data_IF_366616241134
#
_entry.id   IF_366616241134
#
_cell.length_a   1.000
_cell.length_b   1.000
_cell.length_c   1.000
_cell.angle_alpha   90.00
_cell.angle_beta   90.00
_cell.angle_gamma   90.00
#
_symmetry.space_group_name_H-M   'P 1'
#
loop_
_entity.id
_entity.type
_entity.pdbx_description
1 polymer ?
#
# COMPACT_ATOMS: atom_id res chain seq x y z
N UNK A 1 -28.95 19.62 -36.54
CA UNK A 1 -28.90 19.92 -35.68
C UNK A 1 -28.72 19.09 -34.58
N UNK A 2 -27.76 19.72 -34.06
CA UNK A 2 -27.23 18.87 -33.27
C UNK A 2 -27.58 19.97 -31.40
N UNK A 3 -28.17 18.57 -30.48
CA UNK A 3 -28.26 19.04 -28.73
C UNK A 3 -27.30 19.12 -28.12
N UNK A 4 -26.61 20.22 -27.69
CA UNK A 4 -25.73 20.02 -26.72
C UNK A 4 -26.05 19.50 -25.50
N UNK A 5 -25.45 17.99 -25.35
CA UNK A 5 -25.58 17.16 -24.17
C UNK A 5 -24.03 17.34 -23.88
N UNK A 6 -23.47 18.34 -23.40
CA UNK A 6 -22.40 18.01 -23.14
C UNK A 6 -21.79 19.63 -23.01
N UNK A 7 -21.62 20.21 -22.31
CA UNK A 7 -21.65 21.11 -21.93
C UNK A 7 -19.90 21.92 -21.74
N UNK A 8 -18.95 21.05 -22.04
CA UNK A 8 -17.74 21.49 -21.81
C UNK A 8 -17.18 20.81 -22.63
N UNK A 9 -16.13 21.82 -23.38
CA UNK A 9 -15.74 21.72 -24.79
C UNK A 9 -14.19 22.43 -24.46
N UNK A 10 -13.20 21.92 -25.46
CA UNK A 10 -11.77 22.07 -25.27
C UNK A 10 -11.69 23.09 -26.90
N UNK A 11 -10.80 23.66 -26.34
CA UNK A 11 -10.26 24.45 -28.25
C UNK A 11 -9.28 24.08 -28.74
N UNK A 12 -9.66 23.51 -29.95
CA UNK A 12 -8.42 22.94 -31.02
C UNK A 12 -7.67 24.17 -31.42
N UNK A 13 -8.18 25.33 -31.80
CA UNK A 13 -7.54 26.19 -32.14
C UNK A 13 -7.90 27.57 -31.98
N UNK A 14 -6.23 28.45 -31.92
CA UNK A 14 -6.27 29.63 -31.33
C UNK A 14 -7.17 30.96 -31.99
N UNK A 15 -8.01 31.48 -31.29
CA UNK A 15 -9.07 32.41 -31.77
C UNK A 15 -8.71 33.78 -30.49
N UNK A 16 -8.43 35.44 -31.05
CA UNK A 16 -8.57 36.31 -30.43
C UNK A 16 -8.99 37.49 -31.39
N UNK A 17 -10.01 37.62 -30.67
CA UNK A 17 -11.02 39.15 -31.39
C UNK A 17 -11.08 40.29 -30.32
N UNK A 18 -10.21 41.37 -30.38
CA UNK A 18 -10.50 42.33 -29.40
C UNK A 18 -11.88 42.87 -29.04
N UNK A 19 -12.31 42.78 -27.83
CA UNK A 19 -13.77 43.30 -27.10
C UNK A 19 -14.11 42.21 -25.88
N UNK A 20 -14.44 43.60 -24.51
CA UNK A 20 -15.03 43.29 -23.63
C UNK A 20 -15.94 41.91 -24.03
N UNK A 21 -16.63 41.39 -25.33
CA UNK A 21 -17.54 40.70 -25.00
C UNK A 21 -17.19 39.37 -26.26
N UNK A 22 -15.98 39.09 -26.28
CA UNK A 22 -15.27 38.34 -27.12
C UNK A 22 -15.01 37.22 -26.04
N UNK A 23 -14.46 35.69 -25.93
CA UNK A 23 -13.77 35.32 -25.17
C UNK A 23 -12.37 34.89 -26.20
N UNK A 24 -11.24 34.97 -25.88
CA UNK A 24 -10.14 34.74 -26.63
C UNK A 24 -9.94 33.09 -25.88
N UNK A 25 -10.02 32.57 -27.45
CA UNK A 25 -9.60 30.96 -26.91
C UNK A 25 -7.76 30.40 -27.31
N UNK A 26 -7.28 30.02 -26.42
CA UNK A 26 -5.99 29.47 -26.59
C UNK A 26 -6.26 27.85 -27.00
N UNK A 27 -5.04 27.25 -28.20
CA UNK A 27 -5.09 25.82 -28.16
C UNK A 27 -4.92 24.93 -26.80
N UNK A 28 -5.89 24.17 -26.38
CA UNK A 28 -6.27 23.39 -25.27
C UNK A 28 -6.81 24.09 -23.83
N UNK A 29 -7.17 25.09 -24.33
CA UNK A 29 -7.96 25.64 -23.18
C UNK A 29 -9.51 25.11 -23.11
N UNK A 30 -9.74 24.65 -22.02
CA UNK A 30 -10.92 24.08 -21.81
C UNK A 30 -12.24 25.15 -21.13
N UNK A 31 -13.74 25.16 -21.36
CA UNK A 31 -14.65 26.11 -21.45
C UNK A 31 -16.02 25.37 -21.07
N UNK A 32 -16.68 26.26 -20.51
CA UNK A 32 -18.16 25.23 -19.74
C UNK A 32 -18.98 26.23 -20.35
N UNK A 33 -19.84 25.90 -21.92
CA UNK A 33 -20.86 26.18 -22.57
C UNK A 33 -21.81 26.95 -22.18
N UNK A 34 -22.26 27.96 -21.76
CA UNK A 34 -23.32 28.31 -21.01
C UNK A 34 -24.88 28.82 -21.68
N UNK A 35 -24.37 28.93 -23.32
CA UNK A 35 -25.65 29.09 -24.16
C UNK A 35 -25.04 28.92 -25.02
N UNK A 36 -25.22 28.04 -26.09
CA UNK A 36 -25.06 27.78 -27.91
C UNK A 36 -26.37 27.85 -28.86
N UNK A 37 -25.90 29.31 -29.34
CA UNK A 37 -26.18 29.66 -30.28
C UNK A 37 -26.60 28.91 -31.71
N UNK A 38 -27.47 29.01 -32.51
CA UNK A 38 -27.60 28.58 -33.73
C UNK A 38 -26.72 28.93 -34.57
N UNK A 39 -26.27 30.22 -34.51
CA UNK A 39 -25.38 31.09 -35.62
C UNK A 39 -24.06 30.51 -35.27
N UNK A 40 -23.84 29.47 -34.41
CA UNK A 40 -21.76 29.16 -34.42
C UNK A 40 -21.41 29.72 -33.55
N UNK A 41 -22.21 31.09 -32.81
CA UNK A 41 -21.29 31.38 -31.92
C UNK A 41 -21.80 31.12 -30.04
N UNK A 42 -20.92 30.51 -29.39
CA UNK A 42 -21.33 30.49 -28.43
C UNK A 42 -20.69 31.32 -26.94
N UNK A 43 -21.96 31.56 -26.03
CA UNK A 43 -21.32 31.96 -24.97
C UNK A 43 -20.56 30.72 -23.92
N UNK A 44 -19.91 30.94 -23.23
CA UNK A 44 -19.07 30.18 -22.19
C UNK A 44 -18.05 31.04 -21.28
N UNK A 45 -17.57 30.22 -20.32
CA UNK A 45 -16.75 30.76 -19.28
C UNK A 45 -15.56 29.66 -19.17
N UNK A 46 -13.99 30.44 -19.49
CA UNK A 46 -13.17 29.65 -19.29
C UNK A 46 -12.35 28.94 -17.96
N UNK A 47 -11.60 28.15 -17.95
CA UNK A 47 -11.35 27.86 -16.60
C UNK A 47 -10.20 28.92 -15.88
N UNK A 48 -9.95 30.13 -16.30
CA UNK A 48 -9.21 31.53 -15.50
C UNK A 48 -10.58 32.78 -15.04
N UNK A 49 -11.65 32.36 -15.49
CA UNK A 49 -12.85 32.81 -14.84
C UNK A 49 -13.80 34.04 -15.83
N UNK A 50 -13.41 33.72 -17.61
CA UNK A 50 -13.26 35.20 -17.89
C UNK A 50 -14.46 34.17 -19.42
N UNK A 51 -15.71 35.33 -19.22
CA UNK A 51 -16.63 34.94 -20.27
C UNK A 51 -16.88 35.89 -21.16
N UNK A 52 -17.19 35.30 -22.23
CA UNK A 52 -17.29 35.77 -23.69
C UNK A 52 -17.76 34.87 -24.79
N UNK A 53 -17.92 35.28 -25.31
CA UNK A 53 -18.54 34.87 -27.14
C UNK A 53 -17.05 33.93 -27.68
N UNK A 54 -17.67 33.04 -28.13
CA UNK A 54 -16.32 32.04 -28.74
C UNK A 54 -16.67 31.16 -29.98
N UNK A 55 -16.40 30.93 -31.16
CA UNK A 55 -16.99 30.54 -32.44
C UNK A 55 -16.63 28.75 -32.04
N UNK A 56 -17.58 28.01 -31.95
CA UNK A 56 -18.14 26.49 -32.02
C UNK A 56 -17.35 25.67 -32.80
N UNK A 57 -16.88 26.04 -34.13
CA UNK A 57 -16.23 25.30 -34.79
C UNK A 57 -14.66 24.99 -34.23
N UNK A 58 -14.42 25.99 -33.29
CA UNK A 58 -12.81 26.31 -32.85
C UNK A 58 -13.09 24.86 -31.46
N UNK A 59 -13.85 24.23 -31.34
CA UNK A 59 -14.40 23.78 -30.14
C UNK A 59 -14.38 22.15 -30.66
N UNK A 60 -13.81 21.16 -29.55
CA UNK A 60 -14.78 19.93 -29.79
C UNK A 60 -15.01 19.52 -28.27
N UNK A 61 -16.08 18.28 -28.08
CA UNK A 61 -16.17 18.50 -27.05
C UNK A 61 -15.54 17.38 -25.82
N UNK A 62 -14.97 18.06 -24.80
CA UNK A 62 -14.16 17.45 -24.16
C UNK A 62 -14.68 16.41 -23.27
N UNK A 63 -13.64 15.28 -23.42
CA UNK A 63 -14.11 13.54 -22.78
C UNK A 63 -12.71 13.47 -21.90
N UNK A 64 -13.84 13.91 -20.43
CA UNK A 64 -12.81 13.30 -19.35
C UNK A 64 -11.57 12.53 -19.43
N UNK A 65 -10.53 12.08 -19.69
CA UNK A 65 -9.53 10.76 -19.46
C UNK A 65 -9.87 10.13 -18.47
N UNK A 66 -10.11 9.02 -18.39
CA UNK A 66 -10.16 8.46 -17.49
C UNK A 66 -9.35 8.63 -16.65
N UNK A 67 -9.89 8.91 -15.15
CA UNK A 67 -8.14 9.23 -13.85
C UNK A 67 -6.91 7.61 -14.26
N UNK A 68 -5.96 8.05 -14.42
CA UNK A 68 -4.75 7.27 -14.26
C UNK A 68 -4.96 6.44 -13.12
N UNK A 69 -4.32 5.44 -13.17
CA UNK A 69 -4.94 3.60 -12.69
C UNK A 69 -4.32 3.75 -11.31
N UNK A 70 -2.86 4.46 -11.44
CA UNK A 70 -2.62 4.65 -10.22
C UNK A 70 -3.35 5.58 -8.92
N UNK A 71 -3.91 6.36 -9.78
CA UNK A 71 -5.00 7.47 -8.78
C UNK A 71 -6.18 6.63 -8.28
N UNK A 72 -6.86 5.97 -9.07
CA UNK A 72 -7.63 4.80 -8.79
C UNK A 72 -7.24 4.29 -8.10
N UNK A 73 -6.21 3.32 -7.63
CA UNK A 73 -5.42 2.53 -6.75
C UNK A 73 -4.89 2.85 -5.44
N UNK A 74 -4.09 4.51 -5.83
CA UNK A 74 -4.43 4.89 -4.10
C UNK A 74 -5.69 5.40 -3.79
N UNK A 75 -6.69 5.83 -4.41
CA UNK A 75 -8.15 6.00 -3.84
C UNK A 75 -8.71 4.71 -3.23
N UNK A 76 -8.72 3.41 -3.75
CA UNK A 76 -9.13 2.49 -3.50
C UNK A 76 -8.30 2.23 -1.97
N UNK A 77 -7.05 2.47 -1.97
CA UNK A 77 -6.31 2.25 -0.99
C UNK A 77 -6.52 2.51 0.14
N UNK A 78 -6.70 4.20 -0.40
CA UNK A 78 -7.17 4.88 1.10
C UNK A 78 -8.58 5.07 1.34
N UNK A 79 -9.44 4.64 0.37
CA UNK A 79 -10.81 4.13 0.94
C UNK A 79 -10.74 2.68 1.73
N UNK A 80 -10.21 1.87 1.66
CA UNK A 80 -10.33 0.28 1.84
C UNK A 80 -9.15 0.70 3.68
N UNK A 81 -8.53 1.77 3.55
CA UNK A 81 -7.54 2.06 5.23
C UNK A 81 -8.78 2.66 5.82
N UNK A 82 -9.58 3.40 5.54
CA UNK A 82 -10.72 3.90 6.22
C UNK A 82 -11.67 2.67 7.12
N UNK A 83 -12.12 2.13 5.84
CA UNK A 83 -12.62 1.01 6.18
C UNK A 83 -12.27 0.19 7.57
N UNK A 84 -10.82 0.08 7.51
CA UNK A 84 -10.15 -0.77 8.82
C UNK A 84 -9.29 0.34 9.09
N UNK A 85 -9.95 1.77 10.05
CA UNK A 85 -9.69 2.95 11.04
C UNK A 85 -8.09 2.85 10.77
N UNK A 86 -7.67 3.27 9.46
CA UNK A 86 -6.26 3.63 9.38
C UNK A 86 -6.52 4.83 8.00
N UNK A 87 -5.90 6.02 8.89
CA UNK A 87 -5.30 7.29 7.58
C UNK A 87 -4.16 6.38 6.48
N UNK A 88 -4.60 6.74 5.85
CA UNK A 88 -3.35 6.19 4.74
C UNK A 88 -2.75 7.61 4.24
N UNK A 89 -4.05 8.58 4.09
CA UNK A 89 -3.75 10.14 3.08
C UNK A 89 -3.19 10.82 4.33
N UNK A 90 -2.55 10.88 5.60
CA UNK A 90 -1.94 12.04 6.12
C UNK A 90 0.06 11.16 6.02
N UNK A 91 0.10 10.50 5.82
CA UNK A 91 1.77 10.06 5.39
C UNK A 91 2.36 9.44 6.75
N UNK A 92 1.69 9.45 7.76
CA UNK A 92 2.03 8.07 8.92
C UNK A 92 0.47 7.80 9.79
N UNK A 93 0.49 6.49 9.14
CA UNK A 93 -0.43 5.52 9.69
C UNK A 93 -0.97 5.65 11.13
N UNK A 94 -0.85 6.91 12.07
CA UNK A 94 -1.68 6.78 13.43
C UNK A 94 -2.54 6.20 13.63
N UNK A 95 -2.93 5.50 14.23
CA UNK A 95 -4.19 4.83 15.06
C UNK A 95 -4.86 6.70 14.99
N UNK A 96 -6.05 6.51 14.72
CA UNK A 96 -7.11 7.79 14.80
C UNK A 96 -7.45 7.76 16.28
N UNK A 97 -6.65 8.05 17.12
CA UNK A 97 -6.82 8.55 18.51
C UNK A 97 -7.68 9.90 18.03
N UNK A 98 -9.06 9.33 18.65
CA UNK A 98 -9.77 10.18 19.24
C UNK A 98 -10.18 12.03 18.18
N UNK A 99 -10.34 11.76 16.83
CA UNK A 99 -11.67 12.27 16.66
C UNK A 99 -12.42 11.76 15.54
N UNK A 100 -13.54 12.01 15.81
CA UNK A 100 -15.01 10.98 15.70
C UNK A 100 -15.34 9.49 16.17
N UNK A 101 -16.10 9.40 17.37
CA UNK A 101 -17.21 9.26 17.56
C UNK A 101 -18.56 8.90 16.67
N UNK A 102 -17.79 9.19 15.13
CA UNK A 102 -18.98 8.52 14.43
C UNK A 102 -19.17 7.17 13.86
N UNK A 103 -19.67 6.27 14.37
CA UNK A 103 -19.78 5.47 14.16
C UNK A 103 -20.48 5.44 12.57
N UNK A 104 -19.61 4.71 11.51
CA UNK A 104 -19.97 4.97 10.16
C UNK A 104 -20.89 4.03 9.85
N UNK A 105 -21.93 4.03 10.66
CA UNK A 105 -23.21 3.01 9.86
C UNK A 105 -23.61 3.19 8.69
N UNK A 106 -23.52 2.13 8.17
CA UNK A 106 -23.51 1.94 6.63
C UNK A 106 -25.12 2.36 6.23
N UNK A 107 -25.98 3.50 6.99
CA UNK A 107 -27.26 3.59 6.64
C UNK A 107 -26.81 4.76 6.35
N UNK A 108 -27.91 5.17 5.29
CA UNK A 108 -28.57 6.23 4.68
C UNK A 108 -27.52 7.51 4.58
N UNK A 109 -26.28 7.14 3.36
CA UNK A 109 -26.38 8.29 2.51
C UNK A 109 -27.67 9.40 2.47
N UNK A 110 -27.68 10.79 2.68
CA UNK A 110 -29.07 11.77 2.95
C UNK A 110 -29.29 12.23 1.39
N UNK A 111 -30.43 11.67 0.34
CA UNK A 111 -30.08 12.32 -0.47
C UNK A 111 -30.57 14.03 -0.59
N UNK A 112 -29.72 14.57 -1.61
CA UNK A 112 -29.16 15.91 -1.79
C UNK A 112 -30.66 16.92 -1.61
N UNK A 113 -30.79 17.92 -0.82
CA UNK A 113 -32.05 18.67 -0.66
C UNK A 113 -32.54 19.08 -1.64
N UNK A 114 -33.79 19.23 -1.81
CA UNK A 114 -34.33 19.74 -3.50
C UNK A 114 -33.91 21.10 -3.63
N UNK A 115 -33.59 21.98 -3.31
CA UNK A 115 -32.72 22.63 -3.60
C UNK A 115 -31.25 22.91 -4.27
N UNK A 116 -30.73 21.79 -4.42
CA UNK A 116 -29.26 21.54 -4.62
C UNK A 116 -29.48 21.35 -6.30
N UNK A 117 -29.12 22.39 -7.00
CA UNK A 117 -29.44 22.77 -8.59
C UNK A 117 -28.20 21.85 -9.39
N UNK A 118 -28.23 21.25 -10.28
CA UNK A 118 -26.93 20.72 -11.19
C UNK A 118 -25.58 22.22 -11.42
N UNK A 119 -26.40 23.29 -11.48
CA UNK A 119 -25.35 23.90 -11.68
C UNK A 119 -24.63 24.19 -10.19
N UNK A 120 -25.27 23.97 -9.19
CA UNK A 120 -24.18 24.41 -8.14
C UNK A 120 -22.81 23.05 -7.76
N UNK A 121 -23.80 21.72 -8.05
CA UNK A 121 -22.39 20.64 -8.54
C UNK A 121 -21.80 21.02 -9.47
N UNK A 122 -22.00 21.73 -10.94
CA UNK A 122 -21.04 21.89 -11.70
C UNK A 122 -20.07 22.75 -11.16
N UNK A 123 -20.99 23.75 -10.83
CA UNK A 123 -19.51 24.87 -10.49
C UNK A 123 -18.64 24.38 -9.07
N UNK A 124 -19.12 23.22 -7.98
CA UNK A 124 -18.53 22.99 -7.16
C UNK A 124 -17.25 21.69 -7.97
N UNK A 125 -17.76 21.48 -8.86
CA UNK A 125 -16.86 20.48 -9.58
C UNK A 125 -15.54 20.95 -10.51
N UNK A 126 -16.27 22.31 -10.92
CA UNK A 126 -14.88 23.00 -11.29
C UNK A 126 -14.50 23.49 -10.26
N UNK A 127 -14.54 24.31 -9.49
CA UNK A 127 -13.92 24.43 -8.17
C UNK A 127 -12.70 23.81 -7.55
N UNK A 128 -12.98 22.73 -7.52
CA UNK A 128 -12.11 21.30 -7.35
C UNK A 128 -11.27 20.96 -8.22
N UNK A 129 -11.64 20.76 -9.29
CA UNK A 129 -10.60 20.59 -10.16
C UNK A 129 -9.43 22.01 -10.71
N UNK A 130 -10.10 22.82 -10.58
CA UNK A 130 -9.15 24.34 -10.36
C UNK A 130 -8.63 24.14 -9.50
N UNK A 131 -8.75 23.72 -8.22
CA UNK A 131 -7.70 23.58 -7.24
C UNK A 131 -6.69 22.44 -7.24
N UNK A 132 -7.53 21.12 -7.88
CA UNK A 132 -6.55 20.08 -8.34
C UNK A 132 -5.34 20.51 -9.31
N UNK A 133 -5.73 21.51 -10.18
CA UNK A 133 -4.73 21.61 -11.03
C UNK A 133 -3.98 22.70 -10.59
N UNK A 134 -4.29 23.73 -9.67
CA UNK A 134 -3.20 24.36 -8.57
C UNK A 134 -2.20 23.14 -8.06
N UNK A 135 -2.51 22.49 -7.21
CA UNK A 135 -1.67 22.24 -6.65
C UNK A 135 -0.87 20.72 -7.04
N UNK A 136 -1.25 20.85 -8.43
CA UNK A 136 -0.61 19.88 -9.42
C UNK A 136 0.40 20.29 -9.89
N UNK A 137 0.19 21.79 -10.36
CA UNK A 137 1.52 22.77 -10.63
C UNK A 137 2.40 23.13 -9.59
N UNK A 138 1.68 23.51 -8.23
CA UNK A 138 3.04 23.81 -7.04
C UNK A 138 3.73 22.59 -6.83
N UNK A 139 2.83 21.09 -6.75
CA UNK A 139 3.93 20.57 -6.34
C UNK A 139 5.16 19.98 -8.39
N UNK A 140 4.55 19.83 -8.63
CA UNK A 140 5.52 19.99 -10.66
C UNK A 140 6.43 21.13 -10.00
N UNK A 141 6.41 22.38 -9.69
CA UNK A 141 7.80 23.56 -9.11
C UNK A 141 8.53 22.84 -8.26
N UNK A 142 7.64 22.24 -7.08
CA UNK A 142 8.77 22.11 -5.83
C UNK A 142 9.41 20.40 -6.46
N UNK A 143 8.72 19.39 -7.36
CA UNK A 143 9.55 18.44 -7.77
C UNK A 143 10.89 18.96 -8.93
N UNK A 144 10.75 19.86 -9.61
CA UNK A 144 11.53 20.88 -10.19
C UNK A 144 13.00 21.20 -9.30
N UNK A 145 12.63 21.90 -8.34
CA UNK A 145 13.36 22.71 -7.34
C UNK A 145 14.02 21.52 -6.60
N UNK A 146 13.17 20.45 -6.45
CA UNK A 146 14.07 19.41 -5.84
C UNK A 146 15.53 18.38 -6.65
N UNK A 147 15.16 18.36 -7.65
CA UNK A 147 16.09 18.11 -8.53
C UNK A 147 17.03 19.08 -8.98
N UNK A 148 17.15 20.21 -9.19
CA UNK A 148 17.69 21.63 -9.05
C UNK A 148 18.95 21.83 -7.87
N UNK A 149 18.31 21.50 -6.71
CA UNK A 149 19.06 21.08 -5.46
C UNK A 149 19.86 19.35 -5.30
N UNK A 150 19.14 18.65 -5.82
CA UNK A 150 20.34 17.81 -5.61
C UNK A 150 21.36 17.79 -7.63
N UNK A 151 20.74 18.28 -8.26
CA UNK A 151 21.95 18.54 -9.16
C UNK A 151 23.17 19.40 -8.81
N UNK A 152 22.68 20.37 -8.13
CA UNK A 152 23.89 21.54 -7.29
C UNK A 152 24.45 20.57 -6.13
N UNK A 153 23.63 19.78 -5.41
CA UNK A 153 24.45 18.80 -4.50
C UNK A 153 25.97 17.38 -4.92
N UNK A 154 24.81 17.11 -6.09
CA UNK A 154 26.09 16.52 -7.38
C UNK A 154 27.78 17.22 -7.87
N UNK A 155 27.14 18.45 -8.12
CA UNK A 155 28.31 19.14 -8.48
C UNK A 155 29.41 19.73 -7.46
N UNK A 156 29.12 19.62 -6.10
CA UNK A 156 29.45 20.25 -5.05
C UNK A 156 30.22 18.44 -4.75
N UNK A 157 29.34 17.66 -4.71
CA UNK A 157 30.03 16.57 -4.51
C UNK A 157 31.38 16.42 -5.17
N UNK A 158 31.28 16.23 -6.19
CA UNK A 158 32.25 15.98 -7.72
C UNK A 158 33.04 17.54 -7.38
N UNK A 159 33.07 18.08 -7.33
CA UNK A 159 34.25 19.43 -6.55
C UNK A 159 34.98 18.77 -6.00
N UNK A 160 34.42 19.01 -4.70
CA UNK A 160 35.12 17.83 -3.07
C UNK A 160 36.46 16.48 -4.05
N UNK A 161 35.38 15.49 -4.35
CA UNK A 161 36.25 14.57 -4.65
C UNK A 161 37.38 14.91 -5.58
N UNK A 162 37.46 15.67 -6.65
CA UNK A 162 38.16 16.60 -7.51
C UNK A 162 39.70 17.30 -6.90
N UNK A 163 38.76 17.68 -5.44
CA UNK A 163 39.81 18.21 -4.82
C UNK A 163 40.81 16.80 -4.47
N UNK A 164 40.13 16.35 -3.50
CA UNK A 164 40.39 15.10 -2.53
C UNK A 164 41.66 14.37 -3.50
N UNK A 165 41.21 13.86 -4.80
CA UNK A 165 42.30 13.81 -6.23
C UNK A 165 43.31 14.54 -6.00
N UNK A 166 43.67 15.77 -6.38
CA UNK A 166 44.31 16.50 -6.63
C UNK A 166 45.70 17.01 -5.18
N UNK A 167 45.08 16.34 -4.01
CA UNK A 167 45.75 16.65 -2.90
C UNK A 167 46.16 16.13 -2.81
N UNK A 168 45.55 14.50 -2.97
CA UNK A 168 46.09 12.56 -3.00
C UNK A 168 47.94 12.66 -4.29
N UNK A 169 47.41 13.08 -5.44
CA UNK A 169 48.81 13.43 -6.12
C UNK A 169 49.55 14.30 -6.04
N UNK A 170 49.22 15.42 -5.27
CA UNK A 170 50.57 16.26 -4.80
C UNK A 170 51.18 15.33 -3.66
N UNK A 171 50.97 14.84 -2.27
CA UNK A 171 51.26 14.41 -1.88
C UNK A 171 51.97 13.15 -2.06
N UNK A 172 51.56 12.26 -3.08
CA UNK A 172 52.49 11.20 -3.74
C UNK A 172 53.52 11.90 -4.93
N UNK A 173 53.15 12.95 -5.30
CA UNK A 173 54.21 13.98 -5.66
C UNK A 173 55.70 14.05 -4.61
N UNK A 174 55.03 14.60 -3.66
CA UNK A 174 55.74 15.03 -2.63
C UNK A 174 56.70 13.63 -2.04
N UNK A 175 55.62 12.96 -1.77
CA UNK A 175 56.91 11.40 -1.08
C UNK A 175 57.94 11.07 -2.13
N UNK A 176 57.88 11.18 -3.63
CA UNK A 176 58.24 10.80 -5.05
C UNK A 176 59.44 11.38 -4.94
N UNK A 177 59.57 13.01 -4.27
CA UNK A 177 60.51 13.75 -4.33
C UNK A 177 61.79 13.23 -2.85
N UNK A 178 60.99 13.13 -1.71
CA UNK A 178 61.37 12.82 -0.73
C UNK A 178 62.13 11.87 -0.46
N UNK A 179 61.90 10.49 -1.37
CA UNK A 179 62.37 9.64 -1.19
C UNK A 179 63.80 9.71 -2.21
N UNK A 180 63.80 10.11 -3.40
CA UNK A 180 64.99 10.87 -3.94
C UNK A 180 65.78 11.84 -3.28
N UNK A 181 65.19 12.64 -2.13
CA UNK A 181 66.40 13.39 -1.60
C UNK A 181 66.92 12.33 -0.82
N UNK A 182 66.11 11.66 -0.28
CA UNK A 182 66.83 10.38 1.05
C UNK A 182 67.79 9.74 0.09
N UNK A 183 67.49 8.76 -1.10
CA UNK A 183 68.33 8.15 -2.09
C UNK A 183 69.57 8.93 -2.41
N UNK A 184 69.58 10.47 -2.62
CA UNK A 184 70.53 11.34 -3.39
C UNK A 184 71.78 11.74 -1.64
N UNK A 185 71.03 11.85 -0.20
CA UNK A 185 71.95 11.91 0.69
C UNK A 185 72.40 10.45 1.13
N UNK A 186 71.68 9.53 0.54
CA UNK A 186 72.18 7.71 1.36
C UNK A 186 73.41 7.68 0.03
N UNK A 187 73.91 8.08 -1.15
CA UNK A 187 74.35 8.17 -2.26
C UNK A 187 75.85 9.15 -1.57
N UNK A 188 75.51 10.45 -1.14
CA UNK A 188 76.30 11.15 -0.76
C UNK A 188 77.28 11.09 0.76
N UNK A 189 76.46 10.51 1.59
CA UNK A 189 76.82 9.22 2.91
C UNK A 189 78.08 8.52 2.31
N UNK A 190 77.49 7.58 1.86
CA UNK A 190 78.32 6.40 0.74
C UNK A 190 79.61 7.34 0.10
N UNK A 191 79.19 7.96 -0.19
CA UNK A 191 80.88 8.94 -0.91
C UNK A 191 81.62 9.77 -0.13
N UNK A 192 80.70 10.18 0.89
CA UNK A 192 81.73 10.71 2.01
C UNK A 192 82.66 9.75 2.81
N UNK A 193 81.84 8.51 2.91
CA UNK A 193 82.69 7.40 3.84
C UNK A 193 83.71 6.59 3.10
N UNK A 194 83.45 6.84 1.42
CA UNK A 194 85.06 6.59 0.50
C UNK A 194 86.03 7.22 0.66
N UNK A 195 85.48 8.76 0.59
CA UNK A 195 86.56 10.06 0.45
C UNK A 195 87.26 9.92 1.58
N UNK A 196 86.57 9.20 2.93
CA UNK A 196 87.23 9.11 4.26
C UNK A 196 88.44 8.25 4.30
N UNK A 197 87.72 7.03 3.26
CA UNK A 197 89.18 5.62 3.46
C UNK A 197 90.18 6.20 2.57
N UNK A 198 89.24 6.93 1.42
CA UNK A 198 90.85 6.97 0.55
C UNK A 198 91.61 8.38 0.71
N UNK A 199 91.54 8.43 2.18
CA UNK A 199 92.52 9.94 2.45
C UNK A 199 92.45 10.83 1.55
N UNK A 200 91.32 11.36 0.76
CA UNK A 200 90.84 12.93 0.03
C UNK A 200 90.43 13.69 0.53
N UNK A 201 89.72 13.73 1.85
CA UNK A 201 89.13 14.48 2.67
C UNK A 201 89.38 14.47 4.11
N UNK A 202 89.64 15.27 4.58
CA UNK A 202 90.28 15.40 5.85
C UNK A 202 89.43 15.31 7.07
N UNK A 203 89.66 14.70 8.06
CA UNK A 203 88.96 13.88 9.17
C UNK A 203 88.44 15.16 10.05
N UNK A 204 87.43 15.18 10.87
CA UNK A 204 86.62 16.21 11.79
C UNK A 204 87.95 16.66 12.51
N UNK A 205 88.97 15.62 12.90
CA UNK A 205 89.97 16.11 13.62
C UNK A 205 91.34 16.80 13.13
N UNK A 206 90.94 17.43 11.46
CA UNK A 206 91.70 17.70 11.41
C UNK A 206 91.16 19.34 11.23
N UNK A 207 89.47 19.40 10.77
CA UNK A 207 89.06 20.65 10.81
C UNK A 207 89.07 21.24 12.17
N UNK A 208 89.21 20.31 13.87
CA UNK A 208 89.51 20.71 15.00
C UNK A 208 90.82 21.64 15.47
N UNK A 209 92.07 20.85 14.45
CA UNK A 209 92.87 21.77 14.29
C UNK A 209 93.33 23.13 13.79
N UNK A 210 92.18 23.21 12.39
CA UNK A 210 92.37 24.52 11.99
C UNK A 210 91.26 25.46 12.93
N UNK A 211 90.49 24.98 13.49
CA UNK A 211 89.97 25.70 14.18
C UNK A 211 90.91 26.65 15.86
N UNK A 212 91.97 25.84 16.08
CA UNK A 212 92.85 25.69 17.14
C UNK A 212 93.63 26.90 16.62
N UNK A 213 93.94 27.30 15.16
CA UNK A 213 94.95 28.13 14.38
C UNK A 213 93.93 29.45 14.38
N UNK A 214 93.06 29.89 14.85
CA UNK A 214 92.24 30.93 14.80
C UNK A 214 92.15 31.75 15.95
N UNK A 215 93.23 31.73 17.13
CA UNK A 215 93.35 33.13 18.22
C UNK A 215 94.92 33.50 18.21
N UNK A 216 95.36 34.13 16.63
CA UNK A 216 96.16 35.35 17.15
C UNK A 216 95.99 36.58 16.06
N UNK A 217 95.99 36.77 16.12
CA UNK A 217 95.82 38.47 14.99
C UNK A 217 95.67 38.14 13.82
N UNK A 218 94.35 38.75 13.06
CA UNK A 218 94.21 39.94 11.92
C UNK A 218 92.69 40.45 11.93
N UNK A 219 92.36 41.29 12.09
CA UNK A 219 91.06 42.15 11.70
C UNK A 219 90.83 41.70 10.43
N UNK A 220 89.35 41.05 10.08
CA UNK A 220 88.58 41.31 9.06
C UNK A 220 87.38 41.27 9.41
N UNK A 221 86.55 42.15 8.61
CA UNK A 221 84.65 42.43 8.40
C UNK A 221 84.32 41.61 8.22
N UNK A 222 84.36 39.83 7.61
CA UNK A 222 84.21 38.58 6.89
C UNK A 222 83.16 38.04 8.23
N UNK A 223 84.10 37.68 9.19
CA UNK A 223 83.46 37.14 10.51
C UNK A 223 81.91 36.86 10.99
N UNK A 224 81.62 38.58 10.90
CA UNK A 224 80.77 39.35 11.56
C UNK A 224 79.68 39.04 10.04
N UNK A 225 79.67 38.83 8.90
CA UNK A 225 79.22 38.62 7.77
C UNK A 225 78.09 37.21 7.94
N UNK A 226 78.58 36.10 8.80
CA UNK A 226 78.55 34.64 8.29
C UNK A 226 77.53 34.72 9.92
N UNK A 227 78.17 35.20 10.90
CA UNK A 227 77.06 34.93 12.03
C UNK A 227 75.80 35.83 11.95
N UNK A 228 75.86 36.65 10.83
CA UNK A 228 74.36 37.28 10.68
C UNK A 228 73.45 36.48 9.87
N UNK A 229 74.33 36.12 8.64
CA UNK A 229 73.71 35.16 7.47
C UNK A 229 72.75 34.04 8.52
N UNK A 230 73.69 33.40 9.34
CA UNK A 230 73.04 32.27 9.76
C UNK A 230 71.80 32.65 11.02
N UNK A 231 72.16 33.59 11.89
CA UNK A 231 70.88 34.16 12.22
C UNK A 231 69.55 34.93 11.60
N UNK A 232 69.96 35.31 10.42
CA UNK A 232 68.57 35.56 9.30
C UNK A 232 68.17 34.32 9.38
N UNK A 233 68.47 33.02 8.51
CA UNK A 233 68.15 32.11 8.23
C UNK A 233 67.08 30.91 9.25
N UNK A 234 68.01 31.52 10.51
CA UNK A 234 67.25 31.18 11.43
C UNK A 234 66.08 31.33 12.11
N UNK A 235 66.45 32.94 11.61
CA UNK A 235 64.13 33.73 12.07
C UNK A 235 63.63 32.83 11.37
N UNK A 236 64.29 32.97 9.67
CA UNK A 236 63.16 32.64 8.41
C UNK A 236 62.73 31.69 8.62
N UNK A 237 63.27 30.38 8.84
CA UNK A 237 63.07 28.57 10.14
C UNK A 237 61.99 28.77 11.05
N UNK A 238 62.21 29.80 11.96
CA UNK A 238 61.57 29.91 12.66
C UNK A 238 60.18 30.91 12.28
N UNK A 239 59.95 31.75 11.58
CA UNK A 239 58.86 32.35 11.45
C UNK A 239 58.05 31.00 10.45
N UNK A 240 58.45 30.82 9.20
CA UNK A 240 58.24 29.32 8.54
C UNK A 240 57.51 28.24 9.62
N UNK A 241 57.86 27.81 10.54
CA UNK A 241 57.33 27.02 11.86
C UNK A 241 56.77 27.60 12.13
N UNK A 242 56.18 28.85 12.36
CA UNK A 242 55.30 29.84 13.21
C UNK A 242 53.95 29.64 12.18
N UNK A 243 54.45 29.94 10.93
CA UNK A 243 53.40 29.87 9.95
C UNK A 243 52.69 28.62 10.09
N UNK A 244 53.42 27.59 9.88
CA UNK A 244 52.71 25.78 10.34
C UNK A 244 51.93 25.53 11.25
N UNK A 245 52.82 25.82 12.64
CA UNK A 245 52.10 25.63 13.27
C UNK A 245 50.36 26.36 13.67
N UNK A 246 50.90 27.86 13.18
CA UNK A 246 49.04 28.45 13.21
C UNK A 246 48.00 27.67 12.04
N UNK A 247 48.49 27.00 11.20
CA UNK A 247 48.06 26.84 9.91
C UNK A 247 47.79 25.28 10.74
N UNK A 248 48.34 24.73 11.53
CA UNK A 248 47.88 23.37 12.09
C UNK A 248 46.93 23.84 13.10
N UNK A 249 46.85 24.46 14.00
CA UNK A 249 45.68 24.66 14.81
C UNK A 249 44.61 25.32 14.22
N UNK A 250 44.56 25.98 13.35
CA UNK A 250 43.44 26.55 12.34
C UNK A 250 42.80 25.24 11.57
N UNK A 251 43.13 23.68 11.43
CA UNK A 251 43.01 22.87 10.63
C UNK A 251 42.50 22.03 11.82
N UNK A 252 43.54 21.89 12.74
CA UNK A 252 42.39 21.62 14.27
C UNK A 252 41.25 21.58 14.50
N UNK A 253 40.85 23.31 14.26
CA UNK A 253 39.94 23.45 15.00
C UNK A 253 38.47 23.19 14.22
N UNK A 254 39.25 23.61 12.55
CA UNK A 254 37.95 23.03 11.49
C UNK A 254 37.60 21.82 11.79
N UNK A 255 38.63 20.96 12.23
CA UNK A 255 38.11 19.15 12.26
C UNK A 255 37.34 19.25 13.55
N UNK A 256 37.66 19.74 14.51
CA UNK A 256 36.85 19.35 15.81
C UNK A 256 35.50 20.05 15.30
N UNK A 257 35.39 21.62 14.74
CA UNK A 257 33.64 21.97 14.79
C UNK A 257 33.19 20.81 13.31
N UNK A 258 33.31 20.03 12.37
CA UNK A 258 33.11 19.58 11.88
C UNK A 258 32.60 18.36 12.53
N UNK A 259 33.57 17.59 13.32
CA UNK A 259 33.29 16.63 14.18
C UNK A 259 31.66 16.99 14.55
N UNK A 260 31.93 17.84 15.54
CA UNK A 260 30.62 18.30 16.40
C UNK A 260 29.38 18.54 15.72
N UNK A 261 29.50 19.06 14.47
CA UNK A 261 28.82 19.22 13.41
C UNK A 261 27.97 17.78 13.09
N UNK A 262 28.78 17.02 12.82
CA UNK A 262 28.87 15.75 12.51
C UNK A 262 28.13 14.60 13.83
N UNK A 263 28.36 14.79 14.59
CA UNK A 263 27.69 14.27 16.08
C UNK A 263 26.56 14.54 16.28
N UNK A 264 25.81 15.97 15.84
CA UNK A 264 25.02 16.58 15.75
C UNK A 264 23.51 15.92 15.21
N UNK A 265 24.47 16.21 13.77
CA UNK A 265 23.72 15.36 12.69
C UNK A 265 23.22 13.90 12.89
N UNK A 266 24.11 13.33 13.61
CA UNK A 266 24.09 12.10 13.76
C UNK A 266 22.66 11.68 14.90
N UNK A 267 23.07 12.20 15.94
CA UNK A 267 21.91 12.39 17.02
C UNK A 267 20.57 12.64 16.44
N UNK A 268 20.61 14.06 15.79
CA UNK A 268 19.07 14.38 15.37
C UNK A 268 18.65 12.94 14.53
N UNK A 269 19.11 12.12 13.71
CA UNK A 269 19.02 11.13 12.70
C UNK A 269 18.30 10.28 13.24
N UNK A 270 19.22 9.47 14.44
CA UNK A 270 19.01 8.89 15.68
C UNK A 270 17.52 9.05 16.06
N UNK A 271 17.17 10.25 16.93
CA UNK A 271 16.30 10.65 17.14
C UNK A 271 15.01 10.55 16.55
N UNK A 272 15.32 10.66 14.89
CA UNK A 272 14.06 10.80 13.92
C UNK A 272 13.74 9.25 13.18
N UNK A 273 14.91 7.97 13.87
CA UNK A 273 14.73 6.65 13.55
C UNK A 273 14.29 6.38 14.96
N UNK A 274 14.58 6.46 15.75
CA UNK A 274 13.53 6.02 16.94
C UNK A 274 12.16 6.17 17.13
N UNK A 275 12.39 7.53 16.81
CA UNK A 275 10.69 7.99 16.53
C UNK A 275 9.81 7.35 15.39
N UNK A 276 10.04 7.14 14.65
CA UNK A 276 9.72 6.20 13.25
C UNK A 276 9.29 4.77 13.76
N UNK A 277 10.46 4.05 14.32
CA UNK A 277 10.28 2.60 14.52
C UNK A 277 9.28 2.55 15.66
N UNK A 278 9.82 3.38 16.63
CA UNK A 278 8.63 3.45 17.89
C UNK A 278 6.83 3.57 17.46
N UNK A 279 7.20 4.52 16.53
CA UNK A 279 5.76 4.92 16.37
C UNK A 279 5.11 3.42 15.15
N UNK A 280 5.66 2.70 14.02
CA UNK A 280 5.82 1.44 13.57
C UNK A 280 5.17 0.07 14.91
N UNK A 281 6.49 0.37 15.83
CA UNK A 281 6.20 -0.65 16.90
C UNK A 281 4.83 -0.33 17.47
N UNK A 282 4.14 0.60 17.77
CA UNK A 282 3.04 0.68 18.15
C UNK A 282 1.58 0.71 17.42
N UNK A 283 1.71 0.32 16.29
CA UNK A 283 1.26 0.52 14.85
C UNK A 283 1.11 -0.94 15.02
N UNK A 284 2.00 -1.89 14.78
CA UNK A 284 2.01 -3.40 14.48
C UNK A 284 1.50 -3.90 16.11
N UNK A 285 1.88 -3.60 17.42
CA UNK A 285 1.15 -4.19 18.44
C UNK A 285 -0.35 -3.68 18.66
N UNK A 286 -0.82 -2.82 17.92
CA UNK A 286 -2.57 -2.24 18.15
C UNK A 286 -3.21 -3.63 17.03
N UNK A 287 -2.91 -3.29 16.02
CA UNK A 287 -3.18 -4.75 15.05
C UNK A 287 -2.68 -6.01 15.72
N UNK A 288 -1.57 -6.47 16.27
CA UNK A 288 -1.28 -7.37 16.90
C UNK A 288 -2.90 -7.52 17.86
N UNK A 289 -2.69 -7.11 18.79
CA UNK A 289 -4.00 -7.11 19.84
C UNK A 289 -5.41 -7.07 19.37
N UNK A 290 -5.90 -6.38 17.96
CA UNK A 290 -7.12 -6.48 17.30
C UNK A 290 -7.13 -7.61 16.72
N UNK A 291 -6.27 -8.43 16.44
CA UNK A 291 -6.25 -9.62 15.19
C UNK A 291 -6.49 -11.44 16.24
N UNK A 292 -5.88 -10.32 17.48
CA UNK A 292 -5.84 -11.57 19.08
C UNK A 292 -7.47 -11.54 19.20
N UNK A 293 -7.86 -10.40 19.66
CA UNK A 293 -9.50 -10.52 20.31
C UNK A 293 -10.07 -10.78 18.84
N UNK A 294 -10.09 -10.31 17.42
CA UNK A 294 -11.03 -11.20 16.60
C UNK A 294 -10.63 -12.61 16.74
N UNK A 295 -9.58 -13.48 17.07
CA UNK A 295 -9.45 -14.62 16.82
C UNK A 295 -9.88 -15.42 17.90
N UNK A 296 -9.91 -14.75 19.72
CA UNK A 296 -10.70 -14.83 20.55
C UNK A 296 -12.13 -14.92 20.31
N UNK A 297 -12.81 -14.38 20.22
CA UNK A 297 -14.34 -13.89 19.78
C UNK A 297 -14.56 -15.07 18.64
N UNK A 298 -13.58 -15.40 17.70
CA UNK A 298 -14.11 -16.59 16.93
C UNK A 298 -13.89 -17.89 17.94
N UNK A 299 -13.14 -17.99 18.20
CA UNK A 299 -12.85 -19.55 19.03
C UNK A 299 -14.26 -19.36 19.93
N UNK A 300 -14.72 -18.60 20.71
CA UNK A 300 -15.32 -18.87 21.60
C UNK A 300 -16.69 -19.07 21.16
N UNK A 301 -17.14 -18.37 19.44
CA UNK A 301 -18.47 -18.31 18.77
C UNK A 301 -18.13 -20.14 18.58
N UNK A 302 -17.18 -20.32 17.95
CA UNK A 302 -16.72 -21.97 17.19
C UNK A 302 -17.51 -22.91 18.02
N UNK A 303 -16.75 -22.66 19.45
CA UNK A 303 -16.94 -23.43 20.69
C UNK A 303 -18.53 -23.30 20.88
N UNK A 304 -19.21 -22.36 21.00
CA UNK A 304 -20.79 -22.77 21.37
C UNK A 304 -21.22 -22.87 19.80
N UNK A 305 -21.01 -22.66 18.51
CA UNK A 305 -21.53 -23.51 17.78
C UNK A 305 -21.90 -24.65 17.64
N UNK A 306 -20.76 -25.41 18.19
CA UNK A 306 -20.28 -26.83 18.25
C UNK A 306 -21.15 -27.39 18.66
N UNK A 307 -21.20 -26.66 20.15
CA UNK A 307 -21.85 -27.04 21.30
C UNK A 307 -23.58 -27.01 21.17
N UNK A 308 -23.94 -26.11 19.97
CA UNK A 308 -25.30 -26.39 20.02
C UNK A 308 -25.33 -27.22 18.72
N UNK A 309 -24.62 -27.24 17.90
CA UNK A 309 -24.76 -28.46 16.86
C UNK A 309 -24.63 -30.12 17.76
N UNK A 310 -24.40 -30.58 18.07
CA UNK A 310 -24.26 -31.52 18.95
C UNK A 310 -25.52 -31.88 19.99
N UNK A 311 -26.05 -30.71 20.61
CA UNK A 311 -26.95 -31.14 21.09
C UNK A 311 -28.83 -31.25 20.00
N UNK A 312 -28.53 -30.16 19.00
CA UNK A 312 -29.60 -30.51 17.84
C UNK A 312 -29.34 -31.84 17.13
N UNK A 313 -27.77 -32.41 17.16
CA UNK A 313 -27.24 -33.96 16.46
C UNK A 313 -28.05 -34.90 17.68
N UNK A 314 -27.90 -34.93 19.09
CA UNK A 314 -29.00 -35.58 20.21
C UNK A 314 -30.50 -35.33 20.13
N UNK A 315 -30.91 -34.47 19.69
CA UNK A 315 -32.53 -34.27 19.08
C UNK A 315 -32.77 -35.01 18.25
N UNK A 316 -32.13 -34.72 17.14
CA UNK A 316 -31.94 -35.53 15.99
C UNK A 316 -32.24 -37.06 15.98
N UNK A 317 -31.15 -37.63 16.53
CA UNK A 317 -31.37 -38.76 16.99
C UNK A 317 -31.84 -39.33 17.32
N UNK A 318 -32.64 -38.58 18.81
CA UNK A 318 -34.09 -38.75 19.42
C UNK A 318 -34.96 -39.03 18.52
N UNK A 319 -35.24 -38.13 17.95
CA UNK A 319 -36.51 -37.94 16.67
C UNK A 319 -36.79 -39.38 15.69
N UNK A 320 -35.66 -39.78 15.26
CA UNK A 320 -35.28 -40.58 14.68
C UNK A 320 -35.91 -42.16 14.91
N UNK A 321 -35.62 -41.81 16.72
CA UNK A 321 -36.26 -43.47 17.37
C UNK A 321 -37.47 -43.19 17.30
N UNK A 322 -37.45 -42.47 17.48
CA UNK A 322 -39.05 -42.13 17.70
C UNK A 322 -40.53 -42.64 16.55
N UNK A 323 -39.51 -42.02 15.04
CA UNK A 323 -40.08 -42.06 14.22
C UNK A 323 -40.09 -44.01 13.90
N UNK A 324 -39.00 -44.44 14.00
CA UNK A 324 -38.72 -46.07 14.27
C UNK A 324 -39.59 -46.55 14.89
N UNK A 325 -39.99 -46.55 15.92
CA UNK A 325 -41.00 -47.09 16.80
C UNK A 325 -42.21 -46.66 16.51
N UNK A 326 -42.79 -45.54 15.48
CA UNK A 326 -43.91 -45.42 15.11
C UNK A 326 -44.02 -46.21 14.51
N UNK A 327 -42.85 -46.35 13.06
CA UNK A 327 -43.35 -47.15 11.88
C UNK A 327 -43.76 -48.34 12.24
N UNK A 328 -42.49 -48.64 13.39
CA UNK A 328 -42.85 -50.14 13.52
C UNK A 328 -44.52 -50.81 14.73
N UNK A 329 -44.94 -49.63 14.96
CA UNK A 329 -46.86 -50.02 15.68
C UNK A 329 -47.37 -49.94 14.38
N UNK A 330 -46.81 -49.28 13.22
CA UNK A 330 -47.79 -49.14 12.26
C UNK A 330 -47.68 -50.41 11.19
N UNK A 331 -46.32 -50.96 11.14
CA UNK A 331 -46.63 -52.21 10.57
C UNK A 331 -47.41 -52.90 11.37
N UNK A 332 -47.30 -53.61 12.78
CA UNK A 332 -47.81 -54.06 13.32
C UNK A 332 -49.48 -53.97 13.32
N UNK A 333 -49.70 -52.78 13.25
CA UNK A 333 -51.39 -52.67 13.38
C UNK A 333 -52.06 -52.94 11.54
N UNK A 334 -50.94 -52.76 10.92
CA UNK A 334 -51.25 -53.10 9.37
C UNK A 334 -51.53 -54.11 9.55
N UNK A 335 -49.93 -55.22 9.53
CA UNK A 335 -50.55 -56.79 9.79
C UNK A 335 -52.10 -57.36 10.46
N UNK A 336 -52.18 -56.56 11.82
CA UNK A 336 -53.78 -57.02 12.69
C UNK A 336 -54.94 -56.79 11.86
N UNK A 337 -54.70 -55.82 10.89
CA UNK A 337 -55.80 -55.58 10.32
C UNK A 337 -55.97 -56.54 8.68
N UNK A 338 -55.29 -56.74 8.24
CA UNK A 338 -55.03 -57.65 7.52
C UNK A 338 -54.92 -58.94 7.91
N UNK A 339 -54.76 -59.67 9.02
CA UNK A 339 -55.18 -60.66 9.94
C UNK A 339 -56.89 -60.77 9.93
N UNK A 340 -57.18 -59.84 10.57
CA UNK A 340 -58.81 -59.88 10.87
C UNK A 340 -59.76 -59.41 9.41
N UNK A 341 -59.52 -58.62 8.29
CA UNK A 341 -59.88 -59.31 7.04
C UNK A 341 -59.85 -60.35 6.73
N UNK A 342 -58.75 -61.22 6.91
CA UNK A 342 -58.98 -62.38 6.51
C UNK A 342 -59.82 -63.23 7.16
N UNK A 343 -59.68 -62.87 8.10
CA UNK A 343 -60.95 -63.77 9.01
C UNK A 343 -62.65 -63.62 8.72
N UNK A 344 -62.55 -62.05 8.37
CA UNK A 344 -64.01 -61.90 7.70
C UNK A 344 -64.64 -62.30 6.74
N UNK A 345 -63.37 -62.66 5.52
CA UNK A 345 -63.19 -62.94 4.29
C UNK A 345 -63.73 -64.20 4.04
N UNK A 346 -63.09 -65.44 5.43
CA UNK A 346 -63.76 -66.43 5.59
C UNK A 346 -64.77 -66.92 6.26
N UNK A 347 -65.48 -65.65 6.99
CA UNK A 347 -66.84 -65.90 7.82
C UNK A 347 -67.38 -65.35 6.68
N UNK A 348 -67.59 -64.32 5.77
CA UNK A 348 -68.05 -64.12 4.58
C UNK A 348 -68.63 -65.78 3.71
N UNK A 349 -67.59 -66.37 3.68
CA UNK A 349 -67.35 -67.72 2.87
C UNK A 349 -68.56 -68.25 3.26
N UNK A 350 -68.11 -68.80 4.70
CA UNK A 350 -68.99 -69.99 5.62
C UNK A 350 -70.58 -69.24 5.50
N UNK A 351 -71.18 -68.05 5.12
CA UNK A 351 -72.16 -67.71 5.28
C UNK A 351 -72.69 -67.60 3.99
N UNK A 352 -72.12 -67.47 2.56
CA UNK A 352 -72.53 -67.73 1.60
C UNK A 352 -72.78 -69.25 1.13
N UNK A 353 -71.93 -70.13 1.82
CA UNK A 353 -72.17 -71.55 1.89
C UNK A 353 -73.50 -72.14 2.43
N UNK A 354 -73.63 -71.48 3.67
CA UNK A 354 -75.26 -71.69 4.66
C UNK A 354 -76.14 -71.40 3.82
N UNK A 355 -76.18 -69.86 3.03
CA UNK A 355 -77.12 -69.45 2.01
C UNK A 355 -77.38 -70.31 0.97
N UNK A 356 -76.68 -71.07 0.59
CA UNK A 356 -76.36 -72.19 -0.58
C UNK A 356 -77.24 -73.36 0.15
N UNK A 357 -76.84 -73.45 1.10
CA UNK A 357 -77.33 -75.01 1.76
C UNK A 357 -79.26 -74.34 1.83
N UNK A 358 -79.28 -73.47 2.51
CA UNK A 358 -80.70 -73.11 3.04
C UNK A 358 -81.18 -73.26 2.04
N UNK A 359 -80.67 -72.61 0.65
CA UNK A 359 -81.27 -72.69 -0.70
C UNK A 359 -81.93 -74.21 -1.28
N UNK A 360 -81.08 -75.08 -0.96
CA UNK A 360 -81.25 -76.44 -1.63
C UNK A 360 -82.09 -77.47 -0.31
N UNK A 361 -81.89 -77.07 1.20
CA UNK A 361 -82.91 -77.37 1.97
C UNK A 361 -84.71 -77.20 1.36
N UNK A 362 -84.63 -75.61 1.06
CA UNK A 362 -85.72 -75.17 0.47
C UNK A 362 -86.13 -75.82 -0.82
N UNK A 363 -85.39 -76.30 -1.95
CA UNK A 363 -85.38 -77.05 -3.02
C UNK A 363 -85.82 -78.45 -2.97
N UNK A 364 -85.12 -79.23 -1.86
CA UNK A 364 -85.12 -80.37 -1.25
C UNK A 364 -86.68 -80.84 -0.76
N UNK A 365 -87.32 -79.83 0.35
CA UNK A 365 -88.94 -79.44 0.76
C UNK A 365 -90.04 -79.22 0.00
N UNK A 366 -89.60 -78.44 -1.63
CA UNK A 366 -90.42 -78.23 -2.36
C UNK A 366 -90.59 -80.05 -3.09
N UNK A 367 -89.87 -80.64 -3.60
CA UNK A 367 -89.44 -81.70 -4.31
C UNK A 367 -90.11 -82.91 -3.21
N UNK A 368 -90.10 -82.73 -2.05
CA UNK A 368 -90.34 -83.61 -0.96
C UNK A 368 -92.69 -83.25 -0.98
N UNK A 369 -92.48 -82.15 -1.19
CA UNK A 369 -93.86 -81.83 -1.10
C UNK A 369 -94.85 -82.09 -2.55
N UNK A 370 -93.85 -82.16 -3.61
CA UNK A 370 -94.78 -82.77 -4.89
C UNK A 370 -94.64 -83.86 -5.02
N UNK A 371 -93.37 -84.53 -4.01
CA UNK A 371 -94.01 -86.78 -4.02
C UNK A 371 -94.65 -86.83 -3.01
N UNK A 372 -95.29 -86.53 -2.08
CA UNK A 372 -96.34 -86.08 -1.02
C UNK A 372 -97.39 -85.80 -1.83
N UNK A 373 -98.00 -84.90 -2.70
CA UNK A 373 -98.70 -84.39 -3.69
C UNK A 373 -98.72 -86.20 -4.71
N UNK A 374 -97.76 -86.52 -5.10
CA UNK A 374 -98.02 -87.59 -6.46
C UNK A 374 -98.23 -88.31 -5.25
N UNK A 375 -97.98 -89.35 -4.28
CA UNK A 375 -98.65 -90.22 -3.08
C UNK A 375 -99.73 -90.18 -3.11
N UNK A 376 -100.37 -88.88 -2.69
CA UNK A 376 -101.44 -88.99 -2.35
C UNK A 376 -102.69 -88.92 -3.31
N UNK A 377 -102.19 -88.60 -4.61
CA UNK A 377 -102.81 -88.55 -6.16
C UNK A 377 -102.65 -90.40 -6.26
N UNK A 378 -101.63 -91.07 -5.82
CA UNK A 378 -102.05 -92.94 -5.94
C UNK A 378 -102.74 -93.14 -4.67
N UNK A 379 -102.80 -92.79 -3.83
CA UNK A 379 -103.62 -93.39 -2.62
C UNK A 379 -105.42 -92.84 -3.00
N UNK A 380 -105.37 -91.95 -3.86
CA UNK A 380 -107.45 -91.71 -4.31
C UNK A 380 -107.17 -92.72 -5.81
N UNK A 381 -106.70 -93.46 -6.40
CA UNK A 381 -106.66 -94.10 -7.26
C UNK A 381 -107.91 -95.54 -7.12
N UNK A 382 -109.00 -95.43 -7.12
CA UNK A 382 -110.29 -96.77 -7.10
C UNK A 382 -108.83 -97.96 -8.15
N UNK A 383 -109.08 -98.98 -7.09
CA UNK A 383 -108.45 -100.44 -8.04
C UNK A 383 -109.71 -100.57 -9.03
N UNK A 384 -109.23 -101.02 -10.15
CA UNK A 384 -110.30 -101.42 -11.35
C UNK A 384 -109.90 -102.64 -11.92
N UNK A 385 -110.04 -104.15 -11.34
CA UNK A 385 -109.63 -105.26 -11.67
C UNK A 385 -108.81 -105.40 -13.30
N UNK A 386 -107.99 -106.81 -12.65
CA UNK A 386 -108.20 -108.02 -13.27
C UNK A 386 -106.65 -108.60 -12.18
#
# INVERSE_FOLDING_TARGET
MVQPEQHIVYAIHEYAIPGSRFLPLKAGDVMHVEEADESGWWLGTNLRGQKGIFPSTYTLPYVFPPPMEDMMRDMRLILLGRCFGVDVASGAPLPLLQCMDAEVCDAYMPSPPPSFSYKQVHKRLLDREAARTRVMKLLSQLMETCTCVEEERAKIAQGLATQEQQVADRQATLSEKFAALEASLCALTVRKSACLQDGIVPTSAWYEQFNIVSVSGSSSSHSLSYERAWRSTLRDVKEVVRGQEEELICLSTSCAQQEDAFVRATSSLHERVQWRDGSVARMLAYWADKAQAVKTAYRDAKVMHDATETTLHLEASQLIHLLEEGRERYIQAKELFRQLRRQAEEISAVLQRKDALDSLSREIAEVDAAIAMHEQWQRHEPVALS
#
